data_IF_265827844961
#
_entry.id   IF_265827844961
#
_cell.length_a   1.000
_cell.length_b   1.000
_cell.length_c   1.000
_cell.angle_alpha   90.00
_cell.angle_beta   90.00
_cell.angle_gamma   90.00
#
_symmetry.space_group_name_H-M   'P 1'
#
loop_
_entity.id
_entity.type
_entity.pdbx_description
1 polymer ?
#
# COMPACT_ATOMS: atom_id res chain seq x y z
N UNK A 1 12.02 -5.79 -30.30
CA UNK A 1 11.71 -5.95 -31.42
C UNK A 1 11.20 -7.83 -30.85
N UNK A 2 10.39 -8.14 -30.61
CA UNK A 2 9.86 -9.51 -30.13
C UNK A 2 10.11 -10.40 -31.17
N UNK A 3 9.63 -11.78 -30.97
CA UNK A 3 10.18 -12.89 -31.78
C UNK A 3 8.64 -13.15 -32.61
N UNK A 4 7.71 -12.54 -32.38
CA UNK A 4 6.77 -12.55 -33.84
C UNK A 4 6.84 -11.17 -34.84
N UNK A 5 7.58 -10.46 -34.49
CA UNK A 5 7.96 -9.20 -35.15
C UNK A 5 9.40 -9.64 -36.03
N UNK A 6 10.20 -10.44 -35.44
CA UNK A 6 11.19 -10.70 -35.94
C UNK A 6 10.84 -11.55 -37.36
N UNK A 7 9.97 -12.61 -36.87
CA UNK A 7 9.35 -13.49 -37.80
C UNK A 7 8.13 -12.73 -38.85
N UNK A 8 7.71 -12.05 -38.90
CA UNK A 8 6.91 -11.14 -39.67
C UNK A 8 8.21 -10.84 -40.63
N UNK A 9 9.10 -10.00 -40.28
CA UNK A 9 10.06 -9.31 -41.11
C UNK A 9 10.86 -10.43 -41.44
N UNK A 10 11.50 -11.33 -41.28
CA UNK A 10 12.57 -12.20 -42.07
C UNK A 10 11.32 -12.92 -43.25
N UNK A 11 9.91 -13.29 -42.52
CA UNK A 11 9.30 -13.54 -44.04
C UNK A 11 8.58 -12.65 -44.98
N UNK A 12 8.56 -10.90 -44.98
CA UNK A 12 8.94 -10.10 -45.79
C UNK A 12 10.32 -9.96 -46.65
N UNK A 13 11.64 -10.09 -45.91
CA UNK A 13 12.55 -10.05 -46.42
C UNK A 13 12.91 -11.79 -47.22
N UNK A 14 12.37 -12.43 -47.01
CA UNK A 14 12.32 -13.66 -47.81
C UNK A 14 11.47 -14.07 -48.68
N UNK A 15 10.18 -12.54 -48.86
CA UNK A 15 9.31 -12.92 -50.04
C UNK A 15 10.21 -11.85 -51.06
N UNK A 16 10.46 -10.89 -50.56
CA UNK A 16 11.60 -9.89 -51.12
C UNK A 16 12.51 -10.35 -52.16
N UNK A 17 13.19 -11.55 -50.93
CA UNK A 17 14.67 -12.09 -51.68
C UNK A 17 14.22 -12.78 -52.50
N UNK A 18 13.24 -13.74 -52.81
CA UNK A 18 12.64 -14.80 -53.72
C UNK A 18 11.69 -13.97 -54.65
N UNK A 19 11.41 -12.94 -54.78
CA UNK A 19 10.69 -11.77 -55.76
C UNK A 19 11.66 -12.03 -56.96
N UNK A 20 10.73 -11.71 -58.33
CA UNK A 20 11.05 -11.30 -59.74
C UNK A 20 11.10 -9.89 -59.96
N UNK A 21 12.29 -9.00 -60.53
CA UNK A 21 11.98 -8.13 -60.68
C UNK A 21 11.96 -7.74 -62.31
N UNK A 22 11.20 -6.65 -62.82
CA UNK A 22 11.32 -6.68 -63.90
C UNK A 22 12.55 -5.98 -65.07
N UNK A 23 12.88 -6.87 -65.74
CA UNK A 23 13.96 -5.97 -66.44
C UNK A 23 14.06 -5.80 -68.02
N UNK A 24 14.12 -4.41 -68.29
CA UNK A 24 13.65 -4.52 -69.65
C UNK A 24 15.09 -4.43 -70.42
N UNK A 25 14.91 -5.39 -71.38
CA UNK A 25 15.40 -6.10 -72.35
C UNK A 25 15.05 -5.84 -73.86
N UNK A 26 15.43 -5.42 -74.99
CA UNK A 26 14.98 -4.91 -76.40
C UNK A 26 13.46 -5.15 -76.42
N UNK A 27 12.82 -3.92 -75.52
CA UNK A 27 11.88 -3.81 -75.77
C UNK A 27 11.09 -4.42 -75.23
N UNK A 28 11.12 -5.27 -74.52
CA UNK A 28 10.20 -6.69 -73.51
C UNK A 28 10.67 -6.52 -72.55
N UNK A 29 9.40 -6.52 -71.37
CA UNK A 29 10.28 -6.66 -69.79
C UNK A 29 9.75 -7.89 -69.75
N UNK A 30 10.94 -8.72 -69.13
CA UNK A 30 11.00 -9.72 -68.89
C UNK A 30 11.37 -10.09 -67.70
N UNK A 31 10.43 -10.69 -66.69
CA UNK A 31 10.67 -11.03 -65.13
C UNK A 31 12.43 -11.50 -65.10
N UNK A 32 13.25 -10.90 -63.84
CA UNK A 32 14.65 -11.47 -63.71
C UNK A 32 14.78 -11.62 -62.54
N UNK A 33 15.52 -12.28 -62.06
CA UNK A 33 15.89 -11.89 -60.48
C UNK A 33 16.32 -10.95 -60.04
N UNK A 34 16.38 -10.34 -58.77
CA UNK A 34 16.97 -8.89 -58.22
C UNK A 34 18.31 -9.31 -58.23
N UNK A 35 18.48 -7.82 -58.51
CA UNK A 35 20.11 -6.94 -58.37
C UNK A 35 21.05 -8.61 -57.41
N UNK A 36 22.22 -8.72 -57.81
CA UNK A 36 22.68 -9.03 -56.78
C UNK A 36 23.34 -8.90 -55.29
N UNK A 37 23.47 -7.70 -55.11
CA UNK A 37 23.60 -6.34 -53.87
C UNK A 37 22.50 -6.70 -53.12
N UNK A 38 21.15 -6.49 -53.70
CA UNK A 38 20.12 -6.50 -52.98
C UNK A 38 19.76 -8.18 -52.22
N UNK A 39 20.15 -8.75 -53.09
CA UNK A 39 20.31 -10.39 -52.65
C UNK A 39 21.23 -11.11 -51.68
N UNK A 40 22.55 -9.95 -51.75
CA UNK A 40 23.27 -10.09 -50.24
C UNK A 40 22.92 -9.21 -49.45
N UNK A 41 22.26 -8.40 -49.46
CA UNK A 41 21.66 -7.12 -48.02
C UNK A 41 20.39 -8.29 -47.58
N UNK A 42 19.27 -8.83 -48.17
CA UNK A 42 18.45 -9.20 -47.62
C UNK A 42 18.92 -10.58 -46.92
N UNK A 43 19.66 -11.36 -47.49
CA UNK A 43 20.65 -12.52 -46.96
C UNK A 43 21.00 -12.37 -45.45
N UNK A 44 21.42 -11.26 -45.77
CA UNK A 44 22.49 -10.96 -44.24
C UNK A 44 21.76 -10.00 -43.35
N UNK A 45 20.90 -9.35 -43.47
CA UNK A 45 19.93 -9.16 -42.84
C UNK A 45 18.95 -9.76 -41.95
N UNK A 46 18.73 -11.09 -43.12
CA UNK A 46 18.00 -11.86 -42.67
C UNK A 46 18.71 -13.11 -41.68
N UNK A 47 19.75 -13.29 -41.91
CA UNK A 47 20.66 -14.12 -40.87
C UNK A 47 20.85 -12.92 -39.49
N UNK A 48 21.01 -11.91 -39.54
CA UNK A 48 21.10 -11.30 -38.30
C UNK A 48 20.08 -11.41 -37.50
N UNK A 49 19.03 -10.96 -38.70
CA UNK A 49 17.25 -11.33 -37.67
C UNK A 49 17.26 -12.98 -36.58
N UNK A 50 17.86 -13.90 -37.74
CA UNK A 50 17.60 -15.11 -36.96
C UNK A 50 19.00 -15.28 -35.98
N UNK A 51 20.41 -14.66 -35.99
CA UNK A 51 20.69 -15.00 -35.06
C UNK A 51 20.26 -13.99 -33.39
N UNK A 52 19.76 -12.89 -34.30
CA UNK A 52 18.91 -12.11 -32.60
C UNK A 52 17.90 -13.28 -32.27
N UNK A 53 17.22 -13.66 -33.32
CA UNK A 53 16.01 -14.71 -33.03
C UNK A 53 16.40 -15.69 -31.86
N UNK A 54 17.30 -16.38 -32.07
CA UNK A 54 17.87 -17.59 -31.65
C UNK A 54 18.70 -17.01 -30.37
N UNK A 55 18.96 -15.86 -29.81
CA UNK A 55 19.23 -15.04 -29.15
C UNK A 55 18.36 -14.64 -27.60
N UNK A 56 17.31 -14.39 -28.41
CA UNK A 56 16.03 -14.44 -27.77
C UNK A 56 15.36 -15.61 -27.00
N UNK A 57 15.29 -16.43 -27.91
CA UNK A 57 15.05 -17.56 -27.73
C UNK A 57 15.52 -18.63 -26.45
N UNK A 58 17.06 -18.60 -26.21
CA UNK A 58 17.93 -18.80 -25.76
C UNK A 58 18.14 -18.16 -24.30
N UNK A 59 17.33 -16.82 -23.94
CA UNK A 59 17.00 -15.76 -22.88
C UNK A 59 15.96 -17.05 -22.02
N UNK A 60 16.81 -17.26 -20.81
CA UNK A 60 15.81 -18.16 -20.00
C UNK A 60 15.32 -16.85 -18.87
N UNK A 61 13.95 -17.46 -18.33
CA UNK A 61 13.35 -16.45 -17.60
C UNK A 61 13.90 -16.53 -16.38
N UNK A 62 14.86 -15.31 -15.60
CA UNK A 62 15.27 -15.03 -14.37
C UNK A 62 14.52 -14.55 -13.42
N UNK A 63 14.08 -15.51 -12.44
CA UNK A 63 13.42 -14.75 -11.24
C UNK A 63 14.25 -14.23 -10.12
N UNK A 64 14.13 -12.48 -9.71
CA UNK A 64 14.72 -11.59 -8.97
C UNK A 64 13.92 -11.27 -7.72
N UNK A 65 14.10 -10.18 -7.27
CA UNK A 65 13.99 -9.46 -6.38
C UNK A 65 14.48 -8.27 -6.40
N UNK A 66 13.69 -7.12 -6.14
CA UNK A 66 14.07 -5.95 -6.55
C UNK A 66 14.00 -4.77 -5.59
N UNK A 67 14.59 -4.43 -4.65
CA UNK A 67 14.79 -3.50 -3.77
C UNK A 67 13.85 -2.17 -3.91
N UNK A 68 12.91 -1.68 -3.46
CA UNK A 68 12.14 -0.07 -3.65
C UNK A 68 12.79 0.96 -4.29
N UNK A 69 14.22 1.07 -3.50
CA UNK A 69 14.96 1.99 -3.91
C UNK A 69 15.26 2.07 -6.00
N UNK A 70 15.24 0.83 -6.05
CA UNK A 70 15.90 0.55 -7.50
C UNK A 70 14.95 0.62 -8.20
N UNK A 71 13.47 0.86 -8.13
CA UNK A 71 12.20 0.65 -8.65
C UNK A 71 11.52 1.98 -9.53
N UNK A 72 11.22 2.38 -10.35
CA UNK A 72 10.93 3.71 -10.63
C UNK A 72 9.31 3.50 -11.54
N UNK A 73 8.92 4.00 -11.01
CA UNK A 73 7.25 4.59 -11.05
C UNK A 73 6.90 5.36 -12.51
N UNK A 74 6.41 5.17 -13.14
CA UNK A 74 6.01 6.18 -14.79
C UNK A 74 4.11 6.06 -13.98
N UNK A 75 3.44 7.01 -15.00
CA UNK A 75 2.27 6.53 -15.21
C UNK A 75 1.97 5.53 -16.02
N UNK A 76 1.45 4.71 -15.39
CA UNK A 76 1.05 3.27 -16.17
C UNK A 76 2.12 2.33 -16.24
N UNK A 77 3.11 2.50 -15.35
CA UNK A 77 4.49 2.37 -16.29
C UNK A 77 5.26 2.15 -15.20
N UNK A 78 6.10 1.03 -15.18
CA UNK A 78 7.47 0.51 -14.18
C UNK A 78 8.54 0.17 -14.63
N UNK A 79 9.70 0.72 -14.04
CA UNK A 79 10.86 0.19 -14.70
C UNK A 79 11.72 -0.45 -13.22
N UNK A 80 12.73 -0.99 -13.65
CA UNK A 80 13.57 -1.74 -12.32
C UNK A 80 15.19 -1.70 -12.91
N UNK A 81 15.81 -1.01 -11.91
CA UNK A 81 17.69 -0.41 -12.39
C UNK A 81 17.89 -2.35 -11.66
N UNK A 82 18.97 -2.72 -12.99
CA UNK A 82 19.36 -4.24 -12.99
C UNK A 82 20.79 -3.97 -13.52
N UNK A 83 21.64 -3.85 -12.83
CA UNK A 83 23.11 -3.82 -12.50
C UNK A 83 23.37 -2.78 -13.49
N UNK A 84 23.36 -1.75 -12.64
CA UNK A 84 23.18 -0.03 -12.77
C UNK A 84 22.64 0.31 -14.49
N UNK A 85 21.68 -0.39 -14.73
CA UNK A 85 20.63 -0.31 -16.18
C UNK A 85 19.54 -0.04 -15.88
N UNK A 86 18.14 0.70 -16.59
CA UNK A 86 17.07 0.82 -16.46
C UNK A 86 17.02 -0.30 -17.73
N UNK A 87 15.42 -1.62 -17.24
CA UNK A 87 14.94 -2.19 -17.85
C UNK A 87 13.94 -1.83 -18.72
N UNK A 88 13.63 -2.50 -19.84
CA UNK A 88 12.58 -1.73 -20.55
C UNK A 88 10.95 -1.13 -19.53
N UNK A 89 10.34 -0.47 -20.06
CA UNK A 89 9.25 -0.20 -19.12
C UNK A 89 8.30 -1.20 -19.51
N UNK A 90 7.69 -1.87 -18.40
CA UNK A 90 6.75 -2.42 -17.84
C UNK A 90 5.81 -1.78 -17.82
N UNK A 91 4.22 -2.56 -18.43
CA UNK A 91 2.95 -1.84 -18.74
C UNK A 91 2.32 -2.54 -17.27
N UNK A 92 2.09 -1.64 -16.01
CA UNK A 92 0.84 -1.30 -14.95
C UNK A 92 0.34 -0.47 -14.56
N UNK A 93 -0.61 -0.64 -15.69
CA UNK A 93 -1.80 0.51 -15.35
C UNK A 93 -2.33 1.18 -13.66
N UNK A 94 -1.89 0.17 -12.90
CA UNK A 94 -2.42 0.80 -11.20
C UNK A 94 -0.79 1.90 -10.72
N UNK A 95 -0.09 2.12 -11.63
CA UNK A 95 1.28 2.61 -11.37
C UNK A 95 1.07 4.47 -11.83
N UNK A 96 1.63 5.14 -10.73
CA UNK A 96 1.15 6.49 -10.96
C UNK A 96 2.84 6.98 -10.82
N UNK A 97 3.33 7.96 -11.26
CA UNK A 97 4.57 8.62 -11.20
C UNK A 97 4.42 9.15 -9.87
N UNK A 98 3.49 9.80 -9.43
CA UNK A 98 3.41 10.01 -7.84
C UNK A 98 3.82 9.01 -6.70
N UNK A 99 3.99 7.69 -7.13
CA UNK A 99 4.41 6.89 -5.87
C UNK A 99 6.05 6.82 -5.68
N UNK A 100 6.57 7.78 -6.60
CA UNK A 100 7.82 8.31 -6.57
C UNK A 100 8.23 8.81 -5.03
N UNK A 101 7.32 9.53 -4.76
CA UNK A 101 7.53 10.66 -3.53
C UNK A 101 6.58 9.54 -2.36
N UNK A 102 6.49 8.42 -2.53
CA UNK A 102 5.76 7.53 -1.03
C UNK A 102 6.83 6.20 -1.03
N UNK A 103 8.32 6.63 -1.97
CA UNK A 103 9.53 5.62 -1.74
C UNK A 103 9.77 5.32 -0.26
N UNK A 104 10.05 6.46 0.54
CA UNK A 104 10.48 6.93 1.72
C UNK A 104 9.51 6.02 2.67
N UNK A 105 7.97 6.23 2.16
CA UNK A 105 7.37 5.03 3.15
C UNK A 105 7.11 3.50 2.84
N UNK A 106 7.56 3.40 1.75
CA UNK A 106 7.93 2.17 1.50
C UNK A 106 8.97 1.28 2.01
N UNK A 107 10.10 2.17 2.16
CA UNK A 107 11.41 1.80 2.77
C UNK A 107 11.30 1.60 4.41
N UNK A 108 10.45 2.48 4.68
CA UNK A 108 10.75 2.71 6.49
C UNK A 108 9.78 1.57 6.74
N UNK A 109 8.21 1.01 5.99
CA UNK A 109 7.66 0.44 6.79
C UNK A 109 7.85 -1.51 6.29
N UNK A 110 9.79 -1.90 6.09
CA UNK A 110 9.92 -2.68 5.61
C UNK A 110 9.39 -4.06 4.80
N UNK A 111 8.71 -3.22 3.77
CA UNK A 111 7.65 -3.44 2.33
C UNK A 111 9.02 -4.59 1.79
N UNK A 112 8.46 -5.78 1.41
CA UNK A 112 9.26 -6.70 0.85
C UNK A 112 9.56 -6.71 -0.73
N UNK A 113 10.87 -6.78 -1.30
CA UNK A 113 11.26 -6.70 -2.15
C UNK A 113 10.35 -6.97 -3.38
N UNK A 114 10.38 -5.57 -4.44
CA UNK A 114 9.52 -6.29 -5.89
C UNK A 114 10.29 -7.48 -5.74
N UNK A 115 9.30 -8.57 -6.26
CA UNK A 115 9.64 -9.65 -6.91
C UNK A 115 8.89 -9.67 -8.44
N UNK A 116 10.19 -9.73 -9.42
CA UNK A 116 10.42 -9.82 -10.94
C UNK A 116 10.74 -11.08 -11.88
N UNK A 117 10.27 -11.37 -12.59
CA UNK A 117 10.26 -12.17 -13.84
C UNK A 117 10.94 -11.64 -14.73
N UNK A 118 12.14 -11.49 -15.39
CA UNK A 118 12.72 -11.27 -16.26
C UNK A 118 13.22 -12.03 -17.91
N UNK A 119 13.12 -11.46 -18.67
CA UNK A 119 13.86 -11.81 -20.13
C UNK A 119 14.74 -11.11 -20.65
N UNK A 120 16.52 -11.23 -20.54
CA UNK A 120 17.39 -10.37 -20.87
C UNK A 120 16.57 -8.68 -19.85
N UNK A 121 16.71 -7.88 -20.64
CA UNK A 121 16.07 -6.17 -20.23
C UNK A 121 14.46 -6.45 -19.69
N UNK A 122 13.90 -7.45 -20.02
CA UNK A 122 12.25 -7.31 -19.97
C UNK A 122 11.79 -7.50 -19.00
N UNK A 123 11.12 -6.84 -18.59
CA UNK A 123 10.43 -7.62 -17.39
C UNK A 123 9.14 -8.48 -17.51
N UNK A 124 9.19 -9.66 -17.21
CA UNK A 124 7.84 -10.26 -18.32
C UNK A 124 6.71 -10.61 -17.25
N UNK A 125 7.31 -10.77 -16.25
CA UNK A 125 5.85 -10.48 -15.10
C UNK A 125 6.63 -9.71 -13.45
N UNK A 126 5.47 -9.38 -12.81
CA UNK A 126 5.69 -8.89 -11.74
C UNK A 126 4.76 -9.49 -10.78
N UNK A 127 5.28 -10.28 -9.40
CA UNK A 127 4.66 -10.84 -8.61
C UNK A 127 4.47 -10.00 -7.07
N UNK A 128 3.39 -11.15 -6.38
CA UNK A 128 3.00 -9.79 -5.30
C UNK A 128 2.79 -8.40 -4.96
N UNK A 129 2.08 -7.70 -5.90
CA UNK A 129 1.86 -5.97 -5.58
C UNK A 129 0.78 -5.89 -4.79
N UNK A 130 -0.04 -7.08 -3.88
CA UNK A 130 -0.91 -6.87 -2.67
C UNK A 130 -0.27 -6.16 -1.48
N UNK A 131 1.24 -5.88 -1.17
CA UNK A 131 1.44 -5.64 -0.06
C UNK A 131 1.98 -4.02 -0.41
N UNK A 132 2.06 -3.60 -1.42
CA UNK A 132 2.26 -2.43 -2.60
C UNK A 132 0.80 -1.84 -2.21
N UNK A 133 -0.02 -2.73 -2.85
CA UNK A 133 -1.54 -1.88 -2.64
C UNK A 133 -2.04 -1.88 -0.73
N UNK A 134 -1.33 -2.91 -0.11
CA UNK A 134 -1.95 -2.36 1.04
C UNK A 134 -1.47 -1.11 1.37
N UNK A 135 0.07 -1.12 1.59
CA UNK A 135 0.60 0.33 1.87
C UNK A 135 -0.14 1.05 1.62
N UNK A 136 -0.12 1.31 0.07
CA UNK A 136 -1.29 2.77 -0.47
C UNK A 136 -2.27 3.09 0.01
N UNK A 137 -2.64 2.03 0.40
CA UNK A 137 -4.45 1.66 1.09
C UNK A 137 -4.31 2.95 2.17
N UNK A 138 -2.94 2.01 3.38
CA UNK A 138 -3.46 2.60 4.77
C UNK A 138 -2.52 4.33 4.43
N UNK A 139 -1.61 4.57 3.43
CA UNK A 139 -1.53 6.05 3.28
C UNK A 139 -2.53 6.63 2.97
N UNK A 140 -3.25 6.34 2.09
CA UNK A 140 -4.79 7.02 1.67
C UNK A 140 -5.79 7.46 2.78
N UNK A 141 -5.76 6.47 3.78
CA UNK A 141 -6.41 6.14 4.96
C UNK A 141 -5.89 7.47 5.98
N UNK A 142 -4.54 7.64 6.50
CA UNK A 142 -3.65 8.72 7.05
C UNK A 142 -3.87 9.77 5.82
N UNK A 143 -3.84 10.11 5.02
CA UNK A 143 -4.55 11.44 4.08
C UNK A 143 -5.55 11.98 4.51
N UNK A 144 -6.67 11.02 4.35
CA UNK A 144 -7.92 11.23 4.58
C UNK A 144 -7.69 11.64 6.49
N UNK A 145 -7.60 11.12 6.80
CA UNK A 145 -7.41 11.42 8.73
C UNK A 145 -6.75 12.84 8.84
N UNK A 146 -5.43 13.26 8.23
CA UNK A 146 -4.45 14.10 8.20
C UNK A 146 -5.74 15.44 7.40
N UNK A 147 -5.86 14.77 6.62
CA UNK A 147 -7.27 15.85 6.19
C UNK A 147 -8.22 16.17 7.07
N UNK A 148 -9.08 15.11 7.57
CA UNK A 148 -9.68 15.20 9.22
C UNK A 148 -9.32 16.55 9.89
N UNK A 149 -8.15 16.57 10.31
CA UNK A 149 -7.32 17.89 11.17
C UNK A 149 -6.94 18.75 10.95
N UNK A 150 -7.10 19.21 9.56
CA UNK A 150 -6.99 20.59 8.52
C UNK A 150 -8.22 20.97 8.47
N UNK A 151 -8.93 20.41 8.09
CA UNK A 151 -10.74 20.52 7.80
C UNK A 151 -11.57 19.51 8.23
N UNK A 152 -12.13 19.89 9.33
CA UNK A 152 -12.97 19.46 9.64
C UNK A 152 -14.41 18.76 9.36
N UNK A 153 -14.93 19.58 8.21
CA UNK A 153 -16.00 20.24 7.47
C UNK A 153 -15.72 18.59 6.28
N UNK A 154 -14.57 18.65 6.10
CA UNK A 154 -14.43 17.86 4.75
C UNK A 154 -14.61 16.37 4.76
N UNK A 155 -14.32 16.14 6.26
CA UNK A 155 -14.15 14.42 6.42
C UNK A 155 -14.69 13.32 7.67
N UNK A 156 -15.26 12.53 7.54
CA UNK A 156 -16.58 11.89 8.57
C UNK A 156 -15.53 10.21 8.84
N UNK A 157 -15.77 10.22 10.30
CA UNK A 157 -15.49 8.88 10.42
C UNK A 157 -16.05 7.57 9.65
N UNK A 158 -17.21 7.88 9.09
CA UNK A 158 -17.65 7.14 7.92
C UNK A 158 -17.02 6.39 6.98
N UNK A 159 -16.24 7.85 6.48
CA UNK A 159 -15.33 7.89 4.94
C UNK A 159 -14.16 7.21 5.84
N UNK A 160 -13.54 6.98 6.58
CA UNK A 160 -12.70 6.55 7.05
C UNK A 160 -12.76 5.20 7.05
N UNK A 161 -14.02 4.55 8.35
CA UNK A 161 -14.52 3.16 8.19
C UNK A 161 -14.58 2.26 6.68
N UNK A 162 -14.88 3.17 5.75
CA UNK A 162 -14.88 2.66 4.42
C UNK A 162 -13.99 2.12 3.73
N UNK A 163 -12.97 2.70 4.47
CA UNK A 163 -11.88 3.01 3.44
C UNK A 163 -10.82 1.93 4.03
N UNK A 164 -11.42 1.36 5.87
CA UNK A 164 -10.56 0.66 6.70
C UNK A 164 -11.26 -0.73 6.21
N UNK A 165 -12.40 -0.72 5.87
CA UNK A 165 -13.18 -2.14 5.76
C UNK A 165 -12.82 -3.24 4.81
N UNK A 166 -11.83 -3.04 3.95
CA UNK A 166 -10.84 -4.06 2.99
C UNK A 166 -9.66 -4.24 3.47
N UNK A 167 -9.36 -3.53 4.37
CA UNK A 167 -7.70 -4.06 5.45
C UNK A 167 -7.58 -5.09 6.25
N UNK A 168 -7.53 -5.99 6.06
CA UNK A 168 -7.22 -6.57 7.58
C UNK A 168 -6.71 -6.04 8.67
N UNK A 169 -6.75 -6.36 10.20
CA UNK A 169 -6.64 -5.72 11.20
C UNK A 169 -4.87 -5.67 11.35
N UNK A 170 -4.30 -7.25 10.70
CA UNK A 170 -3.23 -7.86 10.63
C UNK A 170 -2.39 -6.59 9.97
N UNK A 171 -2.77 -6.12 8.92
CA UNK A 171 -1.40 -5.42 8.06
C UNK A 171 -2.03 -4.29 8.71
N UNK A 172 -3.08 -3.46 9.41
CA UNK A 172 -2.71 -2.35 10.13
C UNK A 172 -2.10 -2.48 10.97
N UNK A 173 -1.63 -3.67 12.26
CA UNK A 173 -0.79 -4.07 12.93
C UNK A 173 0.74 -3.85 12.59
N UNK A 174 1.40 -4.18 11.14
CA UNK A 174 2.55 -4.33 10.40
C UNK A 174 2.74 -3.12 10.36
N UNK A 175 1.75 -2.55 9.87
CA UNK A 175 2.29 -1.38 8.72
C UNK A 175 2.21 -0.26 10.13
N UNK A 176 1.99 -0.13 10.79
CA UNK A 176 1.97 1.06 12.45
C UNK A 176 3.14 0.35 13.46
N UNK A 177 3.35 -0.84 12.73
CA UNK A 177 3.95 -1.55 14.26
C UNK A 177 3.62 -1.57 15.27
N UNK A 178 2.13 -1.50 15.47
CA UNK A 178 1.52 -1.40 16.80
C UNK A 178 1.92 -2.80 18.03
N UNK A 179 2.17 -3.67 17.66
CA UNK A 179 2.30 -4.24 18.70
C UNK A 179 4.18 -4.25 19.32
N UNK A 180 5.04 -3.96 18.34
CA UNK A 180 6.61 -3.34 19.06
C UNK A 180 6.69 -2.15 20.19
N UNK A 181 5.46 -1.27 19.88
CA UNK A 181 5.29 -0.06 20.56
C UNK A 181 5.00 0.38 22.04
N UNK A 182 4.60 -1.00 22.30
CA UNK A 182 4.32 -1.28 24.02
C UNK A 182 3.14 -2.54 24.33
N UNK A 183 3.56 -3.18 25.22
CA UNK A 183 3.22 -4.44 26.03
C UNK A 183 1.69 -4.41 25.83
N UNK A 184 1.02 -3.14 26.11
CA UNK A 184 -0.07 -2.58 26.20
C UNK A 184 -0.89 -3.29 24.59
N UNK A 185 -0.38 -2.02 24.05
CA UNK A 185 -1.07 -1.99 22.52
C UNK A 185 -1.04 -3.57 22.08
N UNK A 186 0.26 -4.87 22.04
CA UNK A 186 0.39 -5.81 21.90
C UNK A 186 -0.39 -6.90 22.34
N UNK A 187 -1.18 -6.66 23.31
CA UNK A 187 -2.52 -6.80 24.01
C UNK A 187 -3.81 -6.91 23.26
N UNK A 188 -3.80 -5.67 23.35
CA UNK A 188 -4.64 -4.95 22.79
C UNK A 188 -5.28 -5.56 20.87
N UNK A 189 -4.41 -5.22 20.81
CA UNK A 189 -4.04 -6.22 18.95
C UNK A 189 -4.30 -8.21 18.94
N UNK A 190 -4.25 -8.66 20.60
CA UNK A 190 -4.58 -9.87 20.53
C UNK A 190 -5.86 -10.16 21.05
N UNK A 191 -6.56 -8.93 21.50
CA UNK A 191 -8.05 -9.23 22.14
C UNK A 191 -8.77 -8.10 21.09
N UNK A 192 -8.44 -7.25 19.97
CA UNK A 192 -9.47 -6.75 18.64
C UNK A 192 -10.35 -7.82 18.10
N UNK A 193 -11.46 -7.55 18.03
CA UNK A 193 -12.42 -8.19 17.51
C UNK A 193 -12.15 -8.18 16.13
N UNK A 194 -12.32 -9.28 15.29
CA UNK A 194 -12.26 -9.20 13.64
C UNK A 194 -13.60 -8.53 12.94
N UNK A 195 -14.42 -8.28 13.73
CA UNK A 195 -15.40 -7.55 13.04
C UNK A 195 -15.69 -6.02 13.20
N UNK A 196 -14.12 -5.29 13.67
CA UNK A 196 -14.08 -3.83 13.62
C UNK A 196 -12.69 -3.49 13.42
N UNK A 197 -12.46 -2.92 12.56
CA UNK A 197 -11.27 -2.08 12.71
C UNK A 197 -10.30 -1.43 13.40
N UNK A 198 -9.05 -1.68 13.99
CA UNK A 198 -8.53 -0.31 14.39
C UNK A 198 -8.29 0.53 13.35
N UNK A 199 -8.88 1.59 14.54
CA UNK A 199 -8.57 3.05 14.33
C UNK A 199 -7.62 3.88 14.05
N UNK A 200 -6.85 4.63 13.48
CA UNK A 200 -5.67 5.42 13.94
C UNK A 200 -6.02 6.78 14.15
N UNK A 201 -5.76 7.19 15.01
CA UNK A 201 -5.62 8.84 15.10
C UNK A 201 -4.72 9.62 15.88
N UNK A 202 -4.78 10.58 16.39
CA UNK A 202 -3.97 11.39 16.99
C UNK A 202 -4.45 12.56 17.93
N UNK A 203 -4.38 12.33 19.07
CA UNK A 203 -4.16 13.13 20.00
C UNK A 203 -3.87 14.52 20.09
N UNK A 204 -4.21 15.59 19.82
CA UNK A 204 -3.97 16.65 19.92
C UNK A 204 -3.81 17.46 21.60
N UNK A 205 -2.42 18.23 21.84
CA UNK A 205 -2.50 18.20 23.45
C UNK A 205 -2.09 19.36 23.27
N UNK A 206 -2.77 20.43 23.69
CA UNK A 206 -2.89 22.08 24.28
C UNK A 206 -2.26 22.35 25.35
N UNK A 207 -1.66 23.57 25.78
CA UNK A 207 -1.12 24.07 26.84
C UNK A 207 -1.38 25.69 26.78
N UNK A 208 -2.00 26.62 27.31
CA UNK A 208 -2.26 28.23 27.05
C UNK A 208 -2.92 27.95 25.75
N UNK A 209 -3.86 27.27 25.18
CA UNK A 209 -4.26 27.31 24.00
C UNK A 209 -2.74 27.06 22.43
N UNK A 210 -2.24 26.59 22.84
CA UNK A 210 -1.18 26.44 21.54
C UNK A 210 -0.81 24.42 21.81
N UNK A 211 -0.60 24.16 20.65
CA UNK A 211 -0.29 22.88 20.19
C UNK A 211 1.26 22.64 20.67
N UNK A 212 0.85 21.97 21.77
CA UNK A 212 2.48 21.10 22.18
C UNK A 212 3.13 20.45 21.22
N UNK A 213 1.88 19.02 21.14
CA UNK A 213 2.24 18.01 20.44
C UNK A 213 0.89 17.60 19.67
N UNK A 214 1.44 16.10 18.96
CA UNK A 214 0.69 15.49 18.43
C UNK A 214 0.95 14.16 18.68
N UNK A 215 0.02 13.18 19.32
CA UNK A 215 0.16 12.03 19.69
C UNK A 215 -0.34 10.70 19.15
N UNK A 216 0.25 9.78 18.53
CA UNK A 216 -0.16 9.09 18.17
C UNK A 216 -0.97 8.09 19.39
N UNK A 217 -2.17 7.57 19.11
CA UNK A 217 -3.16 6.72 19.58
C UNK A 217 -3.85 5.90 18.20
N UNK A 218 -4.45 4.73 19.36
CA UNK A 218 -5.40 3.92 18.87
C UNK A 218 -6.67 4.05 19.20
N UNK A 219 -7.89 3.56 18.52
CA UNK A 219 -8.85 3.02 18.89
C UNK A 219 -9.31 1.68 18.77
N UNK A 220 -9.04 0.76 19.28
CA UNK A 220 -9.65 -0.51 19.56
C UNK A 220 -11.25 -0.57 19.82
N UNK A 221 -11.18 -2.15 19.10
CA UNK A 221 -12.89 -2.29 19.61
C UNK A 221 -12.83 -4.28 19.78
N UNK A 222 -13.09 -3.84 21.28
CA UNK A 222 -13.73 -5.75 22.09
C UNK A 222 -15.05 -5.88 21.91
N UNK A 223 -15.71 -6.67 21.26
CA UNK A 223 -16.71 -7.28 21.59
C UNK A 223 -17.04 -8.33 22.65
N UNK A 224 -17.93 -8.65 22.78
CA UNK A 224 -18.51 -9.41 23.93
C UNK A 224 -20.23 -10.00 23.26
N UNK A 225 -20.59 -10.99 23.77
CA UNK A 225 -22.01 -11.31 23.06
C UNK A 225 -23.14 -10.10 23.51
N UNK A 226 -22.76 -9.31 24.69
CA UNK A 226 -23.71 -8.04 25.03
C UNK A 226 -23.94 -7.34 24.90
N UNK A 227 -22.33 -6.34 24.56
CA UNK A 227 -22.05 -4.99 24.36
C UNK A 227 -20.59 -5.21 23.67
N UNK A 228 -20.14 -3.97 22.90
CA UNK A 228 -19.73 -3.42 22.30
C UNK A 228 -18.66 -2.50 23.07
N UNK A 229 -17.39 -2.31 23.21
CA UNK A 229 -16.42 -1.46 23.94
C UNK A 229 -15.38 -0.82 23.12
N UNK A 230 -15.16 0.52 22.66
CA UNK A 230 -14.10 1.06 22.42
C UNK A 230 -13.07 1.53 23.43
N UNK A 231 -11.68 1.10 23.10
CA UNK A 231 -10.65 0.93 24.04
C UNK A 231 -9.89 2.28 23.49
N UNK A 232 -9.37 3.26 23.92
CA UNK A 232 -8.60 4.56 23.50
C UNK A 232 -7.19 4.43 24.23
N UNK A 233 -6.57 4.24 23.61
CA UNK A 233 -5.10 3.63 23.86
C UNK A 233 -3.97 4.22 23.08
N UNK A 234 -2.89 5.22 24.00
CA UNK A 234 -1.89 6.12 22.96
C UNK A 234 -0.56 4.92 22.98
N UNK A 235 0.16 5.66 22.31
CA UNK A 235 1.51 4.54 21.88
C UNK A 235 2.52 5.07 23.15
N UNK A 236 2.20 5.99 23.85
CA UNK A 236 3.17 6.67 25.06
C UNK A 236 2.86 5.18 26.36
N UNK A 237 3.76 4.92 27.18
CA UNK A 237 3.00 4.39 28.41
C UNK A 237 2.68 5.23 29.87
N UNK A 238 3.06 6.61 29.54
CA UNK A 238 2.72 6.92 30.39
C UNK A 238 1.13 7.62 30.44
N UNK A 239 0.81 7.35 29.47
CA UNK A 239 -1.06 7.71 29.18
C UNK A 239 -1.74 6.33 29.56
N UNK A 240 -2.72 6.73 30.42
CA UNK A 240 -3.70 5.65 30.85
C UNK A 240 -4.78 4.99 29.61
N UNK A 241 -5.01 4.03 29.62
CA UNK A 241 -6.45 3.54 28.89
C UNK A 241 -7.83 3.77 29.37
N UNK A 242 -8.28 4.07 28.24
CA UNK A 242 -9.91 4.79 28.60
C UNK A 242 -10.67 4.02 27.52
N UNK A 243 -11.79 3.08 28.72
CA UNK A 243 -12.68 2.52 27.77
C UNK A 243 -13.76 2.67 28.07
N UNK A 244 -14.82 2.40 27.37
CA UNK A 244 -15.86 3.08 26.27
C UNK A 244 -16.92 2.34 26.14
N UNK A 245 -18.12 2.03 26.46
CA UNK A 245 -19.45 1.20 26.45
C UNK A 245 -20.07 1.76 25.07
N UNK A 246 -20.54 0.75 23.87
CA UNK A 246 -21.19 1.02 22.95
C UNK A 246 -22.10 -0.03 22.60
N UNK A 247 -22.66 0.00 21.66
CA UNK A 247 -23.60 -0.94 20.78
C UNK A 247 -23.65 -0.90 19.43
N UNK A 248 -23.48 -1.58 18.94
CA UNK A 248 -23.53 -2.25 16.77
C UNK A 248 -23.87 -1.00 16.76
N UNK A 249 -25.50 -0.62 17.28
CA UNK A 249 -26.60 0.23 16.48
C UNK A 249 -25.51 2.06 16.51
N UNK A 250 -24.94 2.29 17.58
CA UNK A 250 -24.52 3.20 17.77
C UNK A 250 -23.22 3.58 18.13
N UNK A 251 -21.86 2.35 17.71
CA UNK A 251 -20.75 2.11 17.20
C UNK A 251 -20.47 3.65 16.43
N UNK A 252 -20.90 3.75 15.06
CA UNK A 252 -20.28 4.50 14.18
C UNK A 252 -20.51 6.31 14.65
N UNK A 253 -21.55 6.45 15.50
CA UNK A 253 -21.67 7.38 16.10
C UNK A 253 -20.85 8.09 17.37
N UNK A 254 -20.62 6.94 18.36
CA UNK A 254 -19.75 7.10 19.26
C UNK A 254 -18.39 7.16 19.12
N UNK A 255 -18.20 6.20 17.78
CA UNK A 255 -16.72 6.39 17.66
C UNK A 255 -16.27 8.01 16.52
N UNK A 256 -17.18 8.36 15.83
CA UNK A 256 -17.35 9.88 15.80
C UNK A 256 -16.72 10.50 16.33
N UNK A 257 -17.85 10.82 17.65
CA UNK A 257 -17.37 11.51 18.74
C UNK A 257 -16.82 11.57 18.99
N UNK A 258 -15.87 10.06 19.68
CA UNK A 258 -14.57 10.02 20.29
C UNK A 258 -13.87 10.67 19.28
N UNK A 259 -13.55 10.12 18.19
CA UNK A 259 -12.71 10.73 17.33
C UNK A 259 -12.40 12.20 17.55
N UNK A 260 -13.64 12.89 17.20
CA UNK A 260 -13.98 14.33 17.38
C UNK A 260 -13.15 14.82 18.21
N UNK A 261 -13.78 13.99 19.58
CA UNK A 261 -12.78 14.47 20.99
C UNK A 261 -11.51 14.10 21.10
N UNK A 262 -10.54 13.36 20.51
CA UNK A 262 -9.57 13.01 20.93
C UNK A 262 -8.59 14.07 20.31
N UNK A 263 -9.27 14.48 18.73
CA UNK A 263 -8.73 15.46 17.98
C UNK A 263 -8.98 17.16 17.77
N UNK A 264 -10.39 17.15 18.52
CA UNK A 264 -10.12 18.49 19.10
C UNK A 264 -9.27 19.63 20.02
N UNK A 265 -9.66 20.39 19.56
CA UNK A 265 -8.24 21.60 20.37
C UNK A 265 -8.92 21.89 21.78
N UNK A 266 -9.29 20.33 22.47
CA UNK A 266 -10.09 20.68 23.84
C UNK A 266 -8.58 20.79 25.04
N UNK A 267 -8.21 21.86 25.90
CA UNK A 267 -7.47 21.21 26.96
C UNK A 267 -7.89 20.12 28.15
N UNK A 268 -6.76 19.47 28.45
CA UNK A 268 -7.04 18.46 30.12
C UNK A 268 -8.19 17.72 29.42
N UNK A 269 -8.41 17.05 27.74
CA UNK A 269 -9.00 16.14 27.89
C UNK A 269 -9.01 14.41 28.83
N UNK A 270 -7.88 14.34 28.94
CA UNK A 270 -7.89 12.93 29.82
C UNK A 270 -8.77 12.90 31.28
N UNK A 271 -8.05 14.29 31.59
CA UNK A 271 -8.08 14.93 32.93
C UNK A 271 -10.00 15.07 33.00
N UNK A 272 -10.39 16.08 31.97
CA UNK A 272 -12.39 15.46 32.24
C UNK A 272 -12.88 14.45 32.09
N UNK A 273 -12.50 13.32 30.99
CA UNK A 273 -12.65 12.07 31.08
C UNK A 273 -12.74 11.37 32.31
N UNK A 274 -11.44 11.66 33.13
CA UNK A 274 -11.42 11.16 34.55
C UNK A 274 -12.41 11.12 35.90
N UNK A 275 -13.14 12.81 35.43
CA UNK A 275 -13.86 13.54 36.29
C UNK A 275 -15.17 12.84 35.79
N UNK A 276 -16.27 12.60 34.78
CA UNK A 276 -17.25 12.37 34.20
C UNK A 276 -17.35 10.56 34.46
N UNK A 277 -16.37 10.19 34.65
CA UNK A 277 -16.51 8.18 35.22
C UNK A 277 -17.76 8.70 36.49
N UNK A 278 -17.23 9.46 37.06
CA UNK A 278 -18.38 9.28 38.07
C UNK A 278 -19.59 10.04 38.57
N UNK A 279 -19.63 11.06 37.91
CA UNK A 279 -20.52 11.93 37.37
C UNK A 279 -21.67 11.50 36.52
N UNK A 280 -23.23 11.82 36.49
CA UNK A 280 -24.37 11.62 36.04
C UNK A 280 -24.01 11.98 34.60
N UNK A 281 -23.29 12.81 34.36
CA UNK A 281 -22.93 13.20 32.83
C UNK A 281 -21.41 12.81 32.65
N UNK A 282 -21.84 11.51 31.98
CA UNK A 282 -20.81 11.04 30.97
C UNK A 282 -21.40 10.70 29.65
N UNK A 283 -20.89 11.98 28.91
CA UNK A 283 -21.39 12.22 27.38
C UNK A 283 -20.59 10.94 26.57
N UNK A 284 -19.59 10.22 26.87
CA UNK A 284 -18.92 8.89 26.24
C UNK A 284 -19.04 7.89 26.91
N UNK A 285 -19.86 7.41 27.86
CA UNK A 285 -20.47 6.45 28.73
C UNK A 285 -18.93 5.98 28.28
N UNK A 286 -18.27 6.25 29.29
CA UNK A 286 -17.01 5.83 29.89
C UNK A 286 -16.91 4.93 31.09
N UNK A 287 -16.46 3.73 30.97
CA UNK A 287 -16.59 2.54 32.07
C UNK A 287 -15.63 2.34 33.29
N UNK A 288 -14.48 3.01 32.43
CA UNK A 288 -13.13 2.53 33.10
C UNK A 288 -11.68 3.34 32.56
N UNK A 289 -10.81 3.43 33.88
CA UNK A 289 -9.79 4.13 33.04
C UNK A 289 -8.86 3.07 34.17
N UNK A 290 -7.57 2.73 33.05
CA UNK A 290 -6.77 1.86 33.68
C UNK A 290 -5.34 2.90 33.42
N UNK A 291 -4.39 2.70 34.69
CA UNK A 291 -2.85 3.17 34.95
C UNK A 291 -2.36 2.09 34.26
N UNK A 292 -0.96 2.59 33.26
CA UNK A 292 0.08 1.29 33.16
C UNK A 292 1.04 1.65 34.44
N UNK A 293 0.76 0.62 35.48
CA UNK A 293 1.42 0.24 36.41
C UNK A 293 2.29 -1.22 36.34
N UNK A 294 1.76 -2.02 35.85
CA UNK A 294 2.44 -2.87 35.75
C UNK A 294 1.34 -4.15 34.70
N UNK A 295 1.80 -4.37 33.76
CA UNK A 295 0.91 -5.51 32.60
C UNK A 295 0.25 -6.29 33.10
N UNK A 296 0.18 -7.22 34.13
CA UNK A 296 -0.21 -8.52 34.57
C UNK A 296 -1.82 -7.58 35.34
N UNK A 297 -1.81 -7.07 36.33
CA UNK A 297 -2.82 -6.18 37.06
C UNK A 297 -3.30 -5.23 35.72
N UNK A 298 -2.81 -4.60 34.25
CA UNK A 298 -3.81 -3.62 33.68
C UNK A 298 -4.67 -5.08 32.43
N UNK A 299 -3.97 -6.40 32.16
CA UNK A 299 -4.71 -6.92 31.45
C UNK A 299 -5.78 -7.91 31.99
N UNK A 300 -5.54 -8.13 33.79
CA UNK A 300 -6.61 -8.49 34.46
C UNK A 300 -7.42 -7.49 34.69
N UNK A 301 -7.40 -5.85 35.01
CA UNK A 301 -8.51 -4.64 34.44
C UNK A 301 -9.11 -4.69 33.19
N UNK A 302 -8.66 -4.91 32.02
CA UNK A 302 -9.14 -4.83 30.97
C UNK A 302 -10.39 -6.25 30.73
N UNK A 303 -9.31 -7.34 31.02
CA UNK A 303 -10.38 -8.62 31.47
C UNK A 303 -11.84 -8.24 32.35
N UNK A 304 -11.82 -7.69 33.41
CA UNK A 304 -12.80 -7.71 34.04
C UNK A 304 -13.88 -6.57 33.59
N UNK A 305 -13.69 -5.49 32.93
CA UNK A 305 -14.63 -4.51 32.02
C UNK A 305 -14.57 -5.48 30.54
N UNK A 306 -14.22 -5.46 29.84
CA UNK A 306 -14.44 -6.73 28.75
C UNK A 306 -14.65 -7.71 27.82
N UNK A 307 -14.46 -8.57 28.99
CA UNK A 307 -14.93 -10.06 29.05
C UNK A 307 -16.07 -10.77 30.15
N UNK A 308 -16.61 -9.66 30.72
CA UNK A 308 -17.86 -10.26 31.04
C UNK A 308 -18.98 -11.03 30.17
#
# INVERSE_FOLDING_TARGET
MDISAIDKKISELTTKLNSKVPKMKKDKVKMGSIPVHLKKYYAEEIAKLEKQKTYLQSLEEVHTTIDWSNVKFENFQIRVIINGQYSEPFQLLESRSSYEFLKPYFLKSDLNPLSVSMLGNKISSISDLSELNCVLNILSIQDEINNYFNDFESTTIEKILLKLKNILNQHLFYFFKIKERSLYLNFLCEIQSNDFKIIPTTEILLSNDKVISHEETFLFTVKNPKYVYIIWESTLINRATYIFQTSDNSYTEDVQRLFDFIASGENSKRRKLRYSIKTTENPFKSIGIIQHSNIDGWKMKIKSLVQK
#
